data_IF_163366661171
#
_entry.id   IF_163366661171
#
_cell.length_a   1.000
_cell.length_b   1.000
_cell.length_c   1.000
_cell.angle_alpha   90.00
_cell.angle_beta   90.00
_cell.angle_gamma   90.00
#
_symmetry.space_group_name_H-M   'P 1'
#
loop_
_entity.id
_entity.type
_entity.pdbx_description
1 polymer ?
#
# COMPACT_ATOMS: atom_id res chain seq x y z
N UNK A 1 11.45 21.00 4.90
CA UNK A 1 11.58 21.11 6.02
C UNK A 1 12.35 19.56 6.21
N UNK A 2 14.29 19.72 5.90
CA UNK A 2 14.40 18.60 6.13
C UNK A 2 14.42 17.95 7.60
N UNK A 3 14.10 16.52 7.43
CA UNK A 3 14.29 15.59 8.56
C UNK A 3 15.67 16.12 9.53
N UNK A 4 14.94 16.17 10.79
CA UNK A 4 16.56 16.03 11.82
C UNK A 4 16.53 14.48 12.09
N UNK A 5 18.29 14.69 11.63
CA UNK A 5 18.93 12.98 11.48
C UNK A 5 18.36 12.83 12.77
N UNK A 6 18.60 11.35 13.02
CA UNK A 6 18.81 9.95 14.19
C UNK A 6 19.52 9.02 13.92
N UNK A 7 20.42 8.88 14.81
CA UNK A 7 20.95 7.18 14.76
C UNK A 7 20.26 5.83 15.50
N UNK A 8 20.64 5.65 14.01
CA UNK A 8 19.56 4.41 13.85
C UNK A 8 19.78 2.85 14.70
N UNK A 9 18.83 2.74 15.47
CA UNK A 9 18.59 1.41 16.26
C UNK A 9 17.99 0.35 15.41
N UNK A 10 18.22 -0.80 15.86
CA UNK A 10 17.83 -2.52 15.20
C UNK A 10 16.77 -2.20 14.39
N UNK A 11 15.74 -1.05 15.44
CA UNK A 11 14.18 -0.85 15.25
C UNK A 11 14.11 0.20 13.81
N UNK A 12 14.89 1.24 14.30
CA UNK A 12 14.73 2.35 12.60
C UNK A 12 15.39 1.27 11.86
N UNK A 13 16.37 0.61 11.44
CA UNK A 13 16.96 -0.16 10.24
C UNK A 13 15.97 -1.18 10.25
N UNK A 14 15.07 -1.73 11.00
CA UNK A 14 13.75 -2.36 10.17
C UNK A 14 12.60 -1.45 9.55
N UNK A 15 12.28 0.09 10.05
CA UNK A 15 11.12 0.89 9.66
C UNK A 15 11.70 1.49 8.11
N UNK A 16 13.41 1.87 7.88
CA UNK A 16 13.97 2.07 6.91
C UNK A 16 13.81 0.72 5.71
N UNK A 17 13.96 -0.22 6.20
CA UNK A 17 14.47 -1.38 5.14
C UNK A 17 12.50 -1.77 4.75
N UNK A 18 11.44 -1.34 5.49
CA UNK A 18 10.40 -1.72 5.50
C UNK A 18 9.42 -0.14 4.18
N UNK A 19 10.27 0.25 5.00
CA UNK A 19 9.79 1.90 3.70
C UNK A 19 10.67 1.59 2.19
N UNK A 20 12.33 1.12 2.08
CA UNK A 20 12.52 0.60 1.02
C UNK A 20 11.32 -0.27 -0.16
N UNK A 21 11.09 -1.22 0.64
CA UNK A 21 10.19 -2.47 0.14
C UNK A 21 9.03 -1.17 -0.53
N UNK A 22 8.40 -0.25 0.15
CA UNK A 22 7.18 0.22 -0.43
C UNK A 22 7.59 1.30 -1.37
N UNK A 23 8.73 2.03 -1.20
CA UNK A 23 9.23 2.28 -2.29
C UNK A 23 8.92 1.82 -3.86
N UNK A 24 9.83 0.65 -3.25
CA UNK A 24 9.99 -0.46 -4.44
C UNK A 24 9.00 -1.05 -5.33
N UNK A 25 7.64 -0.92 -4.60
CA UNK A 25 6.18 -1.70 -4.89
C UNK A 25 6.03 -2.71 -3.93
N UNK A 26 6.97 -3.02 -2.95
CA UNK A 26 6.23 -4.51 -2.43
C UNK A 26 5.17 -3.89 -0.98
N UNK A 27 4.26 -3.28 -1.45
CA UNK A 27 3.48 -2.52 -0.07
C UNK A 27 1.94 -3.73 0.27
N UNK A 28 2.14 -4.51 -0.46
CA UNK A 28 0.97 -5.81 -0.30
C UNK A 28 2.01 -7.12 0.21
N UNK A 29 3.26 -7.42 0.75
CA UNK A 29 3.20 -8.32 1.36
C UNK A 29 3.60 -8.13 3.01
N UNK A 30 3.41 -8.79 4.09
CA UNK A 30 3.75 -8.47 5.45
C UNK A 30 4.66 -7.92 5.72
N UNK A 31 4.88 -6.41 6.84
CA UNK A 31 5.85 -5.99 7.00
C UNK A 31 7.27 -6.23 7.20
N UNK A 32 7.83 -7.83 7.46
CA UNK A 32 8.60 -8.70 7.93
C UNK A 32 9.08 -9.17 6.93
N UNK A 33 8.24 -9.64 5.59
CA UNK A 33 8.97 -9.76 4.31
C UNK A 33 9.34 -8.45 3.75
N UNK A 34 8.79 -7.55 4.29
CA UNK A 34 9.19 -6.21 3.60
C UNK A 34 10.92 -5.64 3.99
N UNK A 35 10.50 -6.02 5.35
CA UNK A 35 12.13 -6.04 5.99
C UNK A 35 12.99 -6.84 5.71
N UNK A 36 12.88 -8.30 5.35
CA UNK A 36 13.65 -9.46 5.22
C UNK A 36 14.10 -9.03 3.41
N UNK A 37 13.20 -8.56 2.60
CA UNK A 37 13.68 -7.97 1.08
C UNK A 37 14.53 -6.80 1.30
N UNK A 38 14.21 -6.01 1.90
CA UNK A 38 15.35 -5.00 2.34
C UNK A 38 16.78 -5.29 2.64
N UNK A 39 16.88 -6.20 3.16
CA UNK A 39 17.73 -6.87 3.71
C UNK A 39 18.94 -7.79 2.73
N UNK A 40 17.79 -8.62 2.21
CA UNK A 40 18.86 -9.20 0.80
C UNK A 40 18.85 -8.67 -0.44
N UNK A 41 18.02 -7.20 -0.49
CA UNK A 41 18.24 -6.05 -1.70
C UNK A 41 19.51 -5.45 -1.66
N UNK A 42 20.43 -5.74 -0.02
CA UNK A 42 21.28 -4.37 0.23
C UNK A 42 22.55 -4.53 -1.00
N UNK A 43 23.06 -5.52 -1.54
CA UNK A 43 23.86 -5.87 -2.49
C UNK A 43 23.50 -4.87 -3.59
N UNK A 44 22.43 -5.00 -3.55
CA UNK A 44 21.92 -3.94 -5.35
C UNK A 44 22.04 -2.51 -4.59
N UNK A 45 21.58 -2.19 -3.92
CA UNK A 45 21.22 -0.92 -3.01
C UNK A 45 22.40 -0.22 -3.35
N UNK A 46 23.60 -1.06 -2.38
CA UNK A 46 25.19 -0.64 -2.61
C UNK A 46 25.55 -0.26 -4.14
N UNK A 47 25.11 -1.13 -4.87
CA UNK A 47 25.41 -0.58 -6.38
C UNK A 47 25.07 0.58 -7.07
N UNK A 48 23.76 0.36 -6.72
CA UNK A 48 23.12 1.98 -7.31
C UNK A 48 23.56 3.02 -6.28
N UNK A 49 23.84 3.11 -4.96
CA UNK A 49 24.50 4.16 -4.41
C UNK A 49 26.06 4.23 -5.19
N UNK A 50 27.01 3.63 -5.53
CA UNK A 50 28.29 3.40 -5.78
C UNK A 50 28.31 4.20 -7.00
N UNK A 51 27.19 4.02 -8.24
CA UNK A 51 27.15 3.96 -9.43
C UNK A 51 25.56 3.95 -9.74
N UNK A 52 24.70 5.22 -9.83
CA UNK A 52 23.03 4.93 -10.18
C UNK A 52 23.23 4.96 -11.64
N UNK A 53 24.40 5.94 -12.40
CA UNK A 53 23.83 5.76 -14.18
C UNK A 53 23.99 4.67 -14.32
N UNK A 54 25.38 3.49 -14.11
CA UNK A 54 25.84 2.65 -14.35
C UNK A 54 24.41 1.29 -13.77
N UNK A 55 24.13 1.35 -12.86
CA UNK A 55 23.19 0.67 -12.11
C UNK A 55 21.29 0.58 -12.04
N UNK A 56 20.74 0.66 -13.09
CA UNK A 56 19.69 1.34 -13.10
C UNK A 56 17.95 0.78 -12.68
N UNK A 57 18.25 -0.47 -11.50
CA UNK A 57 17.56 -0.99 -11.34
C UNK A 57 16.53 -0.20 -10.54
N UNK A 58 17.01 0.72 -9.84
CA UNK A 58 16.14 2.32 -9.02
C UNK A 58 15.10 2.85 -10.04
N UNK A 59 15.37 2.80 -11.15
CA UNK A 59 14.13 3.11 -11.91
C UNK A 59 12.53 2.10 -12.48
N UNK A 60 12.98 1.22 -12.02
CA UNK A 60 11.63 0.24 -11.66
C UNK A 60 11.04 0.19 -10.97
N UNK A 61 11.39 0.73 -9.91
CA UNK A 61 10.63 1.40 -8.35
C UNK A 61 9.08 2.00 -8.95
N UNK A 62 8.17 2.29 -8.33
CA UNK A 62 7.53 2.58 -7.91
C UNK A 62 7.77 4.18 -7.92
N UNK A 63 7.91 4.27 -7.13
CA UNK A 63 8.88 5.72 -6.26
C UNK A 63 10.12 5.97 -7.01
N UNK A 64 10.67 6.01 -7.98
CA UNK A 64 11.91 5.95 -8.37
C UNK A 64 13.16 6.92 -7.87
N UNK A 65 12.57 8.12 -7.77
CA UNK A 65 13.70 8.93 -7.23
C UNK A 65 13.75 8.87 -5.19
N UNK A 66 12.62 8.49 -5.13
CA UNK A 66 13.12 8.24 -3.56
C UNK A 66 12.99 6.78 -3.17
N UNK A 67 13.31 6.12 -4.18
CA UNK A 67 13.62 4.94 -3.61
C UNK A 67 15.34 4.68 -4.08
N UNK A 68 15.73 5.63 -4.83
CA UNK A 68 17.56 5.82 -5.05
C UNK A 68 17.92 6.36 -4.00
N UNK A 69 17.02 7.78 -3.11
CA UNK A 69 17.08 8.38 -1.65
C UNK A 69 17.50 7.18 -0.92
N UNK A 70 16.59 6.21 -0.71
CA UNK A 70 16.86 5.47 -0.41
C UNK A 70 18.20 4.28 -0.21
N UNK A 71 18.37 4.02 -1.44
CA UNK A 71 19.42 3.32 -1.86
C UNK A 71 20.86 4.18 -1.31
N UNK A 72 21.06 5.13 -1.32
CA UNK A 72 22.15 5.80 -0.40
C UNK A 72 22.08 5.73 0.84
N UNK A 73 21.11 5.90 1.67
CA UNK A 73 20.75 5.93 3.16
C UNK A 73 21.29 4.30 3.69
N UNK A 74 20.61 2.96 2.48
CA UNK A 74 20.49 1.82 3.34
C UNK A 74 21.74 1.29 3.14
N UNK A 75 22.67 1.77 1.72
CA UNK A 75 24.05 1.26 1.60
C UNK A 75 24.53 1.77 2.72
N UNK A 76 24.51 2.96 3.98
CA UNK A 76 25.17 3.10 4.64
C UNK A 76 24.79 2.69 6.22
N UNK A 77 23.25 2.02 6.01
CA UNK A 77 22.70 2.06 7.60
C UNK A 77 23.45 1.36 8.37
N UNK A 78 23.63 0.38 7.98
CA UNK A 78 24.42 -0.81 8.79
C UNK A 78 26.07 -0.79 9.58
N UNK A 79 26.23 1.38 8.92
CA UNK A 79 27.63 1.27 9.80
C UNK A 79 27.36 1.69 11.24
N UNK A 80 28.23 1.94 12.26
CA UNK A 80 28.13 1.60 13.39
C UNK A 80 28.10 3.45 13.62
N UNK A 81 26.62 3.93 14.33
CA UNK A 81 26.61 5.41 14.29
C UNK A 81 26.08 6.01 13.41
N UNK A 82 25.46 5.59 12.46
CA UNK A 82 24.95 5.88 11.46
C UNK A 82 23.83 6.97 11.47
N UNK A 83 23.92 8.10 10.83
CA UNK A 83 22.23 9.03 11.12
C UNK A 83 21.57 8.94 10.22
N UNK A 84 20.51 8.67 9.91
CA UNK A 84 19.56 8.90 9.03
C UNK A 84 18.67 9.98 9.32
N UNK A 85 18.76 10.54 7.73
CA UNK A 85 17.60 11.78 7.46
C UNK A 85 16.56 11.67 6.85
N UNK A 86 16.60 10.08 6.15
CA UNK A 86 15.64 10.04 5.03
C UNK A 86 13.91 9.63 6.23
N UNK A 87 12.51 10.64 5.88
CA UNK A 87 11.55 10.50 6.53
C UNK A 87 11.16 8.83 6.27
N UNK A 88 10.48 8.14 6.86
CA UNK A 88 9.57 6.69 6.82
C UNK A 88 8.59 7.23 6.15
N UNK A 89 7.73 6.81 5.16
CA UNK A 89 6.37 7.45 5.16
C UNK A 89 5.71 6.05 6.03
N UNK A 90 4.50 6.30 6.60
CA UNK A 90 3.48 5.48 6.96
C UNK A 90 2.25 6.55 6.13
N UNK A 91 1.67 5.49 5.83
CA UNK A 91 0.07 5.74 5.52
C UNK A 91 -1.13 4.73 6.20
N UNK A 92 -2.28 5.15 5.78
CA UNK A 92 -3.64 4.97 6.35
C UNK A 92 -4.06 3.87 5.14
N UNK A 93 -4.96 2.67 5.63
CA UNK A 93 -5.55 2.14 4.31
C UNK A 93 -7.11 2.39 4.58
N UNK A 94 -7.57 2.97 3.89
CA UNK A 94 -8.48 3.91 3.66
C UNK A 94 -8.81 4.77 4.62
N UNK A 95 -8.33 5.58 5.25
CA UNK A 95 -8.43 6.35 6.65
C UNK A 95 -9.94 7.10 6.99
N UNK A 96 -10.58 7.37 5.97
CA UNK A 96 -11.99 7.77 6.54
C UNK A 96 -12.89 6.43 6.92
N UNK A 97 -12.82 5.29 5.99
CA UNK A 97 -13.34 3.98 6.76
C UNK A 97 -12.66 3.67 8.01
N UNK A 98 -11.18 3.97 8.21
CA UNK A 98 -10.51 3.43 9.65
C UNK A 98 -10.83 4.38 10.98
N UNK A 99 -11.19 5.92 10.37
CA UNK A 99 -12.22 6.69 11.36
C UNK A 99 -13.36 6.01 12.01
N UNK A 100 -14.55 6.00 10.47
CA UNK A 100 -15.77 4.75 11.18
C UNK A 100 -15.68 4.09 12.01
N UNK A 101 -14.70 3.08 11.55
CA UNK A 101 -14.82 1.99 12.50
C UNK A 101 -14.24 1.79 13.61
N UNK A 102 -12.99 2.96 13.92
CA UNK A 102 -12.58 3.40 15.23
C UNK A 102 -13.97 4.04 16.30
N UNK A 103 -14.34 4.91 15.52
CA UNK A 103 -15.71 6.02 16.06
C UNK A 103 -16.84 4.63 16.91
N UNK A 104 -17.41 3.89 15.94
CA UNK A 104 -17.61 2.70 15.62
C UNK A 104 -17.71 1.21 16.65
N UNK A 105 -16.82 1.54 17.26
CA UNK A 105 -16.14 0.34 17.71
C UNK A 105 -16.38 -1.06 16.59
N UNK A 106 -16.22 -0.65 15.59
CA UNK A 106 -16.51 -1.70 14.50
C UNK A 106 -15.12 -2.80 14.13
N UNK A 107 -14.84 -4.26 14.50
CA UNK A 107 -14.07 -4.57 14.39
C UNK A 107 -14.02 -5.04 13.08
N UNK A 108 -14.96 -5.18 12.28
CA UNK A 108 -15.03 -5.84 11.01
C UNK A 108 -14.37 -4.79 10.30
N UNK A 109 -14.90 -3.65 10.05
CA UNK A 109 -14.50 -2.78 9.26
C UNK A 109 -12.73 -2.20 9.67
N UNK A 110 -12.42 -2.22 11.47
CA UNK A 110 -11.54 -2.44 11.73
C UNK A 110 -10.33 -3.35 10.98
N UNK A 111 -10.61 -4.56 10.82
CA UNK A 111 -9.91 -5.42 10.39
C UNK A 111 -9.41 -5.28 8.95
N UNK A 112 -10.51 -4.66 7.63
CA UNK A 112 -10.44 -4.70 6.78
C UNK A 112 -10.11 -3.74 6.37
N UNK A 113 -9.62 -2.89 7.07
CA UNK A 113 -9.10 -1.54 7.22
C UNK A 113 -7.78 -1.37 7.87
N UNK A 114 -7.23 -2.36 8.31
CA UNK A 114 -6.02 -2.64 8.98
C UNK A 114 -5.82 -1.79 10.52
N UNK A 115 -6.70 -1.39 11.05
CA UNK A 115 -6.61 -0.93 12.41
C UNK A 115 -6.55 -2.71 13.54
N UNK A 116 -6.96 -3.47 13.52
CA UNK A 116 -6.75 -4.51 14.09
C UNK A 116 -5.10 -5.15 13.29
N UNK A 117 -4.15 -5.37 14.11
CA UNK A 117 -3.03 -6.65 13.49
C UNK A 117 -3.37 -7.58 12.83
N UNK A 118 -2.78 -7.81 12.08
CA UNK A 118 -3.07 -9.04 11.35
C UNK A 118 -1.49 -9.41 10.68
N UNK A 119 -1.29 -10.79 9.80
CA UNK A 119 -0.08 -11.62 9.46
C UNK A 119 0.13 -10.58 8.11
N UNK A 120 -1.21 -11.05 7.44
CA UNK A 120 -0.59 -9.47 6.24
C UNK A 120 -2.19 -8.50 5.92
N UNK A 121 -1.64 -7.55 5.24
CA UNK A 121 -2.09 -6.40 5.13
C UNK A 121 -3.70 -6.49 4.76
N UNK A 122 -5.06 -6.57 4.96
CA UNK A 122 -6.13 -6.44 4.50
C UNK A 122 -5.99 -5.39 3.02
N UNK A 123 -6.95 -5.76 2.16
CA UNK A 123 -7.01 -4.91 1.40
C UNK A 123 -9.08 -4.86 0.55
N UNK A 124 -9.22 -3.70 1.62
CA UNK A 124 -11.00 -3.21 1.80
C UNK A 124 -11.71 -3.52 0.14
N UNK A 125 -11.01 -2.77 -1.06
CA UNK A 125 -11.31 -2.47 -2.45
C UNK A 125 -10.80 -3.39 -2.88
N UNK A 126 -10.13 -4.74 -2.79
CA UNK A 126 -10.89 -5.71 -3.45
C UNK A 126 -11.53 -6.94 -2.33
N UNK A 127 -11.71 -6.72 -1.54
CA UNK A 127 -13.09 -7.37 -0.32
C UNK A 127 -14.40 -6.58 -1.00
N UNK A 128 -14.44 -5.29 -1.33
CA UNK A 128 -15.87 -4.63 -2.17
C UNK A 128 -15.75 -5.77 -3.25
N UNK A 129 -14.28 -5.52 -3.65
CA UNK A 129 -14.87 -5.78 -5.62
C UNK A 129 -15.07 -7.51 -5.46
N UNK A 130 -14.79 -8.20 -4.94
CA UNK A 130 -15.27 -9.49 -4.69
C UNK A 130 -16.09 -9.74 -4.39
N UNK A 131 -17.08 -8.77 -3.23
CA UNK A 131 -18.34 -8.76 -2.68
C UNK A 131 -19.50 -8.04 -3.82
N UNK A 132 -18.88 -7.23 -4.75
CA UNK A 132 -19.97 -7.23 -5.58
C UNK A 132 -19.90 -8.20 -6.51
N UNK A 133 -18.96 -8.62 -7.15
CA UNK A 133 -18.99 -9.92 -7.89
C UNK A 133 -20.05 -11.00 -7.22
N UNK A 134 -19.79 -11.16 -6.22
CA UNK A 134 -21.10 -11.96 -5.41
C UNK A 134 -22.47 -11.49 -5.40
N UNK A 135 -22.66 -10.32 -5.28
CA UNK A 135 -23.82 -9.75 -5.31
C UNK A 135 -24.68 -9.81 -6.43
N UNK A 136 -23.79 -9.21 -7.90
CA UNK A 136 -24.21 -9.29 -9.33
C UNK A 136 -24.47 -11.17 -9.94
N UNK A 137 -23.80 -11.76 -9.36
CA UNK A 137 -24.03 -13.28 -9.91
C UNK A 137 -25.37 -13.89 -8.80
N UNK A 138 -26.00 -13.35 -8.15
CA UNK A 138 -27.23 -13.71 -7.38
C UNK A 138 -27.98 -12.84 -8.16
N UNK A 139 -27.90 -11.92 -9.21
CA UNK A 139 -29.25 -11.59 -9.60
C UNK A 139 -29.78 -12.87 -10.99
N UNK A 140 -31.20 -12.55 -10.76
CA UNK A 140 -31.67 -13.89 -11.38
C UNK A 140 -32.46 -13.69 -13.08
N UNK A 141 -32.48 -14.75 -13.64
CA UNK A 141 -33.16 -13.93 -15.14
C UNK A 141 -34.64 -12.89 -15.01
N UNK A 142 -35.10 -12.92 -14.49
CA UNK A 142 -36.29 -12.66 -13.56
C UNK A 142 -36.40 -11.24 -13.33
N UNK A 143 -34.76 -10.84 -13.36
CA UNK A 143 -34.77 -9.32 -12.90
C UNK A 143 -34.41 -8.38 -14.21
N UNK A 144 -35.35 -7.00 -14.20
CA UNK A 144 -34.77 -6.07 -15.18
C UNK A 144 -33.35 -5.78 -15.49
N UNK A 145 -32.30 -5.99 -14.30
CA UNK A 145 -31.08 -5.85 -14.59
C UNK A 145 -30.37 -7.00 -14.90
N UNK A 146 -30.89 -8.11 -14.76
CA UNK A 146 -29.97 -9.33 -15.31
C UNK A 146 -28.92 -9.18 -16.30
N UNK A 147 -29.36 -8.59 -17.10
CA UNK A 147 -28.29 -8.47 -18.42
C UNK A 147 -27.18 -7.06 -18.07
N UNK A 148 -27.21 -6.68 -17.43
CA UNK A 148 -26.62 -5.41 -16.85
C UNK A 148 -25.39 -6.02 -15.76
N UNK A 149 -26.04 -7.10 -14.63
CA UNK A 149 -25.56 -7.66 -13.92
C UNK A 149 -24.60 -8.52 -14.84
N UNK A 150 -24.46 -9.32 -16.08
CA UNK A 150 -24.18 -10.22 -16.55
C UNK A 150 -23.22 -10.02 -17.07
N UNK A 151 -23.13 -8.67 -17.62
CA UNK A 151 -22.19 -7.32 -18.69
C UNK A 151 -20.78 -6.77 -17.51
N UNK A 152 -21.47 -6.57 -16.65
CA UNK A 152 -20.36 -6.36 -15.78
C UNK A 152 -19.56 -7.74 -14.85
N UNK A 153 -20.10 -8.56 -14.86
CA UNK A 153 -19.49 -10.06 -14.32
C UNK A 153 -18.43 -10.53 -15.44
N UNK A 154 -18.92 -10.43 -16.89
CA UNK A 154 -17.97 -10.41 -17.88
C UNK A 154 -16.76 -9.16 -18.41
N UNK A 155 -17.30 -8.35 -17.83
CA UNK A 155 -16.06 -7.06 -17.66
C UNK A 155 -15.26 -6.98 -16.77
N UNK A 156 -15.41 -7.85 -15.52
CA UNK A 156 -14.96 -8.12 -14.59
C UNK A 156 -14.69 -6.49 -13.10
N UNK A 157 -14.68 -7.29 -11.93
CA UNK A 157 -15.38 -6.01 -11.25
C UNK A 157 -13.31 -5.71 -10.36
N UNK A 158 -13.10 -5.03 -10.89
CA UNK A 158 -11.12 -4.94 -10.10
C UNK A 158 -11.05 -4.40 -8.70
N UNK A 159 -10.27 -4.43 -8.15
CA UNK A 159 -10.01 -3.61 -7.05
C UNK A 159 -9.90 -2.05 -7.30
N UNK A 160 -9.58 -1.28 -8.88
CA UNK A 160 -9.05 -0.31 -9.46
C UNK A 160 -10.48 0.25 -9.82
N UNK A 161 -11.60 -0.43 -9.98
CA UNK A 161 -12.78 0.17 -10.28
C UNK A 161 -13.72 0.56 -9.21
N UNK A 162 -13.43 -0.30 -7.64
CA UNK A 162 -14.25 -0.26 -6.96
C UNK A 162 -13.24 0.96 -5.30
N UNK A 163 -11.87 0.98 -5.61
CA UNK A 163 -11.16 1.78 -5.17
C UNK A 163 -11.66 3.27 -5.04
N UNK A 164 -11.56 3.97 -6.08
CA UNK A 164 -12.06 5.11 -5.80
C UNK A 164 -13.50 5.32 -5.28
N UNK A 165 -14.65 4.39 -5.61
CA UNK A 165 -15.89 4.73 -4.70
C UNK A 165 -15.81 4.58 -3.50
N UNK A 166 -15.17 3.10 -3.21
CA UNK A 166 -15.07 2.75 -1.68
C UNK A 166 -14.62 4.26 -0.45
N UNK A 167 -13.30 4.70 -1.37
CA UNK A 167 -12.11 5.85 -0.83
C UNK A 167 -12.82 7.10 -0.61
N UNK A 168 -13.70 7.86 -1.53
CA UNK A 168 -14.71 8.82 -1.38
C UNK A 168 -15.80 8.40 -0.65
N UNK A 169 -16.40 7.39 -0.39
CA UNK A 169 -17.83 6.99 -0.04
C UNK A 169 -17.84 7.58 1.43
N UNK A 170 -16.82 7.69 2.36
CA UNK A 170 -16.61 8.52 4.02
C UNK A 170 -16.88 9.89 3.92
N UNK A 171 -16.62 10.28 2.69
CA UNK A 171 -16.28 12.10 2.48
C UNK A 171 -17.69 12.31 2.08
N UNK A 172 -18.84 11.77 1.75
CA UNK A 172 -20.18 12.37 1.06
C UNK A 172 -20.16 12.29 -0.10
N UNK A 173 -19.50 11.18 -1.00
CA UNK A 173 -19.40 11.39 -2.14
C UNK A 173 -20.91 10.69 -2.96
N UNK A 174 -21.35 11.59 -4.02
CA UNK A 174 -22.64 11.18 -4.50
C UNK A 174 -23.16 10.24 -5.64
N UNK A 175 -23.80 9.78 -5.87
CA UNK A 175 -24.22 8.85 -7.49
C UNK A 175 -23.78 9.64 -8.35
N UNK A 176 -24.00 11.16 -8.93
CA UNK A 176 -23.22 12.22 -9.66
C UNK A 176 -22.10 12.17 -9.42
N UNK A 177 -21.43 11.59 -8.57
CA UNK A 177 -20.14 12.27 -8.69
C UNK A 177 -19.46 11.58 -9.28
N UNK A 178 -19.91 10.47 -9.49
CA UNK A 178 -18.89 9.06 -9.48
C UNK A 178 -19.47 8.74 -11.36
N UNK A 179 -20.77 9.76 -11.76
CA UNK A 179 -20.31 9.52 -13.18
C UNK A 179 -19.53 10.41 -14.42
N UNK A 180 -18.34 11.29 -13.41
CA UNK A 180 -17.79 12.05 -13.94
C UNK A 180 -16.66 11.69 -14.05
#
# INVERSE_FOLDING_TARGET
MFAEGKPLDDKGRWWLGVHGANLFGNDKISLDDRAKWAFDYRPNAVNIASDPYRNLDWTEADDPWQFLAWCFEWAEAHEEGFVSHLPVGLDGSCNGLQHFSALLRDEVGGAATNLVPAPVPADIYREVAKRAEEILSEVGEDDPNFWMAQSWLVFGIDRKITKRSVMTLPYGVTYRSHMC
#
